data_IF_102490713941
#
_entry.id   IF_102490713941
#
_cell.length_a   1.000
_cell.length_b   1.000
_cell.length_c   1.000
_cell.angle_alpha   90.00
_cell.angle_beta   90.00
_cell.angle_gamma   90.00
#
_symmetry.space_group_name_H-M   'P 1'
#
loop_
_entity.id
_entity.type
_entity.pdbx_description
1 polymer ?
#
# COMPACT_ATOMS: atom_id res chain seq x y z
N UNK A 1 31.07 -0.33 9.74
CA UNK A 1 30.59 0.31 11.52
C UNK A 1 29.05 0.18 11.58
N UNK A 2 28.64 0.12 12.46
CA UNK A 2 26.96 -0.42 12.72
C UNK A 2 26.14 1.32 12.72
N UNK A 3 25.90 1.41 11.70
CA UNK A 3 24.92 3.10 11.44
C UNK A 3 23.96 3.58 12.46
N UNK A 4 23.17 2.14 13.07
CA UNK A 4 22.25 1.81 13.93
C UNK A 4 22.95 2.27 15.19
N UNK A 5 23.75 1.81 15.60
CA UNK A 5 24.60 1.75 16.98
C UNK A 5 25.08 3.86 17.04
N UNK A 6 24.96 3.85 15.99
CA UNK A 6 25.95 5.72 16.29
C UNK A 6 24.66 6.31 16.72
N UNK A 7 23.24 6.13 15.85
CA UNK A 7 21.74 6.44 16.79
C UNK A 7 22.04 6.36 17.72
N UNK A 8 21.93 5.49 18.45
CA UNK A 8 21.79 4.90 19.98
C UNK A 8 22.81 5.53 20.93
N UNK A 9 24.12 5.72 20.20
CA UNK A 9 24.94 6.67 20.92
C UNK A 9 24.79 7.60 20.96
N UNK A 10 23.98 8.35 20.33
CA UNK A 10 23.77 10.01 19.91
C UNK A 10 24.98 10.85 19.31
N UNK A 11 25.92 9.98 18.37
CA UNK A 11 26.61 10.04 17.68
C UNK A 11 26.17 10.70 15.87
N UNK A 12 25.39 11.65 16.10
CA UNK A 12 24.55 11.88 14.84
C UNK A 12 25.48 12.64 13.73
N UNK A 13 26.63 13.08 14.15
CA UNK A 13 27.33 13.65 12.96
C UNK A 13 28.48 12.49 12.22
N UNK A 14 28.63 12.01 12.93
CA UNK A 14 28.83 10.54 12.02
C UNK A 14 28.00 9.53 11.64
N UNK A 15 27.46 9.42 12.43
CA UNK A 15 25.88 8.88 11.88
C UNK A 15 25.58 9.22 10.12
N UNK A 16 25.33 10.33 10.41
CA UNK A 16 25.19 11.51 8.77
C UNK A 16 26.26 11.40 7.91
N UNK A 17 27.67 11.61 8.44
CA UNK A 17 29.07 11.08 7.08
C UNK A 17 29.19 9.91 6.69
N UNK A 18 28.87 8.71 7.87
CA UNK A 18 28.90 7.69 7.25
C UNK A 18 27.75 7.33 6.46
N UNK A 19 26.73 7.28 6.94
CA UNK A 19 25.37 7.40 5.74
C UNK A 19 25.49 8.13 4.67
N UNK A 20 26.16 9.26 4.40
CA UNK A 20 26.22 10.21 3.13
C UNK A 20 26.87 9.46 2.39
N UNK A 21 27.93 8.72 3.13
CA UNK A 21 29.31 8.00 2.16
C UNK A 21 28.29 6.81 1.58
N UNK A 22 27.92 6.30 2.28
CA UNK A 22 26.98 5.11 1.98
C UNK A 22 26.07 5.30 0.47
N UNK A 23 25.09 6.34 0.63
CA UNK A 23 24.38 7.02 -0.24
C UNK A 23 25.58 7.32 -1.48
N UNK A 24 26.70 7.99 -1.51
CA UNK A 24 27.52 8.35 -2.89
C UNK A 24 27.80 6.94 -3.15
N UNK A 25 28.05 6.09 -2.77
CA UNK A 25 28.61 4.86 -3.58
C UNK A 25 27.77 3.87 -3.85
N UNK A 26 26.50 3.66 -3.43
CA UNK A 26 25.29 3.48 -3.82
C UNK A 26 24.56 4.24 -4.91
N UNK A 27 24.62 5.34 -5.23
CA UNK A 27 24.29 5.80 -6.04
C UNK A 27 25.41 6.05 -7.86
N UNK A 28 26.84 5.87 -7.60
CA UNK A 28 27.62 5.53 -8.77
C UNK A 28 27.32 4.34 -9.63
N UNK A 29 26.76 3.12 -8.37
CA UNK A 29 26.56 2.10 -8.62
C UNK A 29 25.27 1.39 -9.16
N UNK A 30 24.22 2.20 -8.59
CA UNK A 30 22.84 1.80 -8.94
C UNK A 30 22.08 3.07 -9.74
N UNK A 31 22.92 4.09 -10.36
CA UNK A 31 22.15 5.29 -10.53
C UNK A 31 21.04 5.96 -10.05
N UNK A 32 20.89 7.03 -10.69
CA UNK A 32 19.84 8.20 -9.14
C UNK A 32 18.67 7.64 -9.31
N UNK A 33 17.77 7.06 -9.56
CA UNK A 33 16.68 6.34 -9.71
C UNK A 33 16.57 4.76 -9.17
N UNK A 34 17.29 4.52 -8.61
CA UNK A 34 17.40 3.06 -7.59
C UNK A 34 16.29 2.81 -6.66
N UNK A 35 15.23 2.29 -6.40
CA UNK A 35 14.75 2.42 -5.17
C UNK A 35 15.23 1.94 -4.14
N UNK A 36 16.56 1.00 -3.97
CA UNK A 36 17.80 0.98 -2.90
C UNK A 36 17.87 2.02 -2.18
N UNK A 37 18.45 2.94 -3.19
CA UNK A 37 18.71 4.45 -2.31
C UNK A 37 17.81 5.00 -1.01
N UNK A 38 16.31 4.52 -1.32
CA UNK A 38 15.42 5.06 -0.31
C UNK A 38 15.51 4.40 0.56
N UNK A 39 16.37 3.38 1.36
CA UNK A 39 17.02 3.06 3.16
C UNK A 39 17.74 4.05 3.47
N UNK A 40 18.73 4.70 2.44
CA UNK A 40 20.26 5.14 2.80
C UNK A 40 19.17 7.01 3.49
N UNK A 41 18.38 7.16 2.29
CA UNK A 41 17.29 8.26 2.48
C UNK A 41 16.39 8.65 3.86
N UNK A 42 15.82 6.99 3.85
CA UNK A 42 15.01 6.84 5.37
C UNK A 42 16.12 7.20 6.54
N UNK A 43 17.10 6.57 6.28
CA UNK A 43 18.06 6.08 7.58
C UNK A 43 18.30 7.79 7.65
N UNK A 44 18.82 8.81 6.98
CA UNK A 44 19.06 10.39 7.24
C UNK A 44 17.87 10.84 7.53
N UNK A 45 16.58 10.46 7.20
CA UNK A 45 15.96 11.16 7.75
C UNK A 45 15.66 10.73 9.52
N UNK A 46 15.56 9.74 9.68
CA UNK A 46 15.86 9.04 11.32
C UNK A 46 16.95 9.75 11.84
N UNK A 47 18.33 10.10 11.17
CA UNK A 47 18.87 10.95 12.27
C UNK A 47 18.38 12.45 12.21
N UNK A 48 18.02 13.04 11.10
CA UNK A 48 17.66 14.19 11.21
C UNK A 48 16.57 14.53 12.39
N UNK A 49 15.93 13.42 12.27
CA UNK A 49 15.01 13.42 13.43
C UNK A 49 15.53 13.20 15.09
N UNK A 50 16.17 12.30 15.33
CA UNK A 50 16.96 12.06 16.39
C UNK A 50 17.61 12.85 16.80
N UNK A 51 18.60 13.83 16.22
CA UNK A 51 19.05 15.68 16.10
C UNK A 51 17.76 16.53 16.13
N UNK A 52 16.92 16.15 16.66
CA UNK A 52 15.95 17.47 16.72
C UNK A 52 15.67 18.34 15.81
N UNK A 53 15.80 17.52 13.87
CA UNK A 53 15.36 18.08 13.34
C UNK A 53 14.11 17.76 12.26
N UNK A 54 13.60 17.77 12.65
CA UNK A 54 11.94 16.80 12.55
C UNK A 54 11.36 17.74 10.85
N UNK A 55 11.40 19.20 10.37
CA UNK A 55 11.68 19.75 9.23
C UNK A 55 12.36 19.06 8.29
N UNK A 56 13.30 18.95 8.45
CA UNK A 56 14.57 18.14 7.62
C UNK A 56 14.38 16.81 7.58
N UNK A 57 13.92 15.91 8.88
CA UNK A 57 13.45 14.82 8.02
C UNK A 57 12.08 14.68 7.70
N UNK A 58 11.53 15.25 7.29
CA UNK A 58 9.67 15.46 6.11
C UNK A 58 9.93 15.92 4.94
N UNK A 59 11.55 16.94 5.22
CA UNK A 59 11.65 16.90 3.35
C UNK A 59 12.61 15.90 2.72
N UNK A 60 13.15 15.17 3.59
CA UNK A 60 14.24 13.69 3.07
C UNK A 60 12.79 12.34 3.15
N UNK A 61 12.32 12.44 4.00
CA UNK A 61 11.16 11.48 3.23
C UNK A 61 10.08 11.98 2.31
N UNK A 62 10.21 12.80 2.06
CA UNK A 62 9.20 13.29 0.85
C UNK A 62 10.21 12.89 -0.71
N UNK A 63 11.72 12.97 -0.64
CA UNK A 63 12.36 13.14 -1.31
C UNK A 63 12.59 11.10 -1.70
N UNK A 64 12.75 10.77 -0.52
CA UNK A 64 12.48 9.22 -0.41
C UNK A 64 11.83 8.86 -0.33
N UNK A 65 10.02 9.38 -0.97
CA UNK A 65 8.88 8.51 -1.27
C UNK A 65 8.51 8.95 -3.00
N UNK A 66 9.37 10.29 -3.16
CA UNK A 66 9.28 10.37 -4.69
C UNK A 66 10.36 9.59 -5.77
N UNK A 67 11.60 9.32 -5.32
CA UNK A 67 12.56 8.55 -5.89
C UNK A 67 11.99 7.00 -5.78
N UNK A 68 11.30 6.51 -4.57
CA UNK A 68 10.80 5.33 -4.98
C UNK A 68 9.39 5.37 -5.77
N UNK A 69 8.54 6.41 -5.79
CA UNK A 69 7.47 6.36 -6.75
C UNK A 69 8.11 6.14 -8.06
N UNK A 70 8.91 6.99 -8.88
CA UNK A 70 9.88 6.93 -9.79
C UNK A 70 10.46 5.66 -10.22
N UNK A 71 10.75 5.02 -9.34
CA UNK A 71 12.12 3.83 -9.71
C UNK A 71 10.69 2.52 -10.33
N UNK A 72 9.54 2.88 -9.86
CA UNK A 72 8.86 1.56 -9.97
C UNK A 72 7.29 1.89 -11.13
N UNK A 73 8.12 3.20 -11.70
CA UNK A 73 7.09 3.48 -13.15
C UNK A 73 7.74 2.60 -14.28
N UNK A 74 6.76 2.46 -15.02
CA UNK A 74 7.06 1.57 -15.95
C UNK A 74 7.55 2.48 -17.09
N UNK A 75 8.98 1.47 -18.13
CA UNK A 75 9.38 2.15 -18.79
C UNK A 75 8.49 2.45 -20.08
N UNK A 76 7.72 3.19 -20.22
CA UNK A 76 6.64 3.46 -21.23
C UNK A 76 7.15 3.94 -22.32
N UNK A 77 6.84 3.05 -23.40
CA UNK A 77 7.45 3.63 -24.82
C UNK A 77 7.07 3.76 -25.81
N UNK A 78 6.68 4.60 -27.15
CA UNK A 78 6.00 5.01 -27.98
C UNK A 78 5.07 3.45 -28.53
N UNK A 79 6.07 2.57 -28.29
CA UNK A 79 5.16 1.49 -28.94
C UNK A 79 3.18 1.12 -28.03
N UNK A 80 3.36 1.45 -26.88
CA UNK A 80 2.27 1.38 -25.74
C UNK A 80 1.27 2.57 -26.73
N UNK A 81 1.90 3.27 -27.22
CA UNK A 81 0.74 4.74 -27.21
C UNK A 81 0.54 4.41 -29.13
N UNK A 82 1.43 3.70 -30.13
CA UNK A 82 1.02 2.74 -31.14
C UNK A 82 -0.17 1.37 -31.24
N UNK A 83 0.27 0.80 -29.93
CA UNK A 83 -0.37 0.02 -29.67
C UNK A 83 -2.16 0.31 -29.27
N UNK A 84 -2.19 1.21 -28.98
CA UNK A 84 -3.63 1.59 -28.55
C UNK A 84 -4.42 2.44 -29.98
N UNK A 85 -3.45 3.28 -30.90
CA UNK A 85 -4.02 3.77 -31.94
C UNK A 85 -4.34 2.63 -33.15
N UNK A 86 -3.54 1.65 -32.94
CA UNK A 86 -2.96 0.27 -33.81
C UNK A 86 -3.41 -0.73 -33.19
N UNK A 87 -4.41 -1.21 -32.78
CA UNK A 87 -4.21 -2.53 -31.53
C UNK A 87 -4.22 -4.14 -33.12
N UNK A 88 -4.44 -3.67 -33.91
CA UNK A 88 -4.46 -4.52 -34.82
C UNK A 88 -2.93 -5.13 -35.62
N UNK A 89 -2.19 -3.79 -35.20
CA UNK A 89 -0.97 -4.21 -35.79
C UNK A 89 0.13 -4.38 -34.52
N UNK A 90 0.35 -3.73 -33.42
CA UNK A 90 0.94 -4.53 -32.21
C UNK A 90 0.17 -4.43 -31.05
N UNK A 91 1.14 -5.68 -30.73
CA UNK A 91 0.81 -6.55 -29.65
C UNK A 91 1.28 -5.93 -28.58
N UNK A 92 0.25 -5.72 -27.07
CA UNK A 92 1.04 -5.24 -25.66
C UNK A 92 1.89 -5.88 -25.32
N UNK A 93 2.89 -5.15 -24.75
CA UNK A 93 4.00 -5.77 -24.23
C UNK A 93 4.17 -5.59 -22.63
N UNK A 94 4.81 -6.61 -22.03
CA UNK A 94 4.81 -6.80 -20.54
C UNK A 94 5.57 -5.04 -20.31
N UNK A 95 5.21 -4.80 -19.20
CA UNK A 95 5.57 -3.59 -18.88
C UNK A 95 6.85 -4.19 -18.01
N UNK A 96 7.69 -2.47 -18.63
CA UNK A 96 9.57 -3.15 -17.89
C UNK A 96 9.62 -1.75 -16.86
N UNK A 97 10.26 -2.22 -15.68
CA UNK A 97 10.85 -1.36 -14.35
C UNK A 97 11.81 -0.49 -15.13
N UNK A 98 11.73 1.00 -14.29
CA UNK A 98 12.76 1.49 -15.18
C UNK A 98 14.26 1.64 -14.93
N UNK A 99 14.92 0.60 -13.65
CA UNK A 99 15.85 0.27 -13.31
C UNK A 99 16.23 -1.14 -13.33
N UNK A 100 17.58 -2.38 -13.28
CA UNK A 100 17.24 -3.27 -13.50
C UNK A 100 17.20 -3.43 -12.20
N UNK A 101 16.71 -4.94 -11.86
CA UNK A 101 16.04 -5.10 -10.30
C UNK A 101 17.53 -6.23 -10.24
N UNK A 102 17.79 -6.50 -9.34
CA UNK A 102 19.11 -7.47 -8.89
C UNK A 102 18.12 -8.32 -7.93
N UNK A 103 17.37 -8.41 -7.35
CA UNK A 103 16.65 -9.48 -6.90
C UNK A 103 15.02 -10.19 -7.81
N UNK A 104 14.86 -11.17 -8.02
CA UNK A 104 13.63 -11.24 -7.99
C UNK A 104 13.21 -12.51 -7.80
N UNK A 105 11.92 -11.86 -6.92
CA UNK A 105 11.13 -12.93 -6.19
C UNK A 105 10.69 -14.27 -7.09
N UNK A 106 10.56 -15.22 -6.81
CA UNK A 106 9.84 -16.71 -7.47
C UNK A 106 8.85 -16.43 -7.29
N UNK A 107 7.23 -16.18 -7.26
CA UNK A 107 6.32 -16.64 -6.93
C UNK A 107 5.82 -17.39 -7.89
N UNK A 108 5.42 -19.09 -7.00
CA UNK A 108 5.00 -20.23 -7.77
C UNK A 108 3.55 -20.01 -7.54
N UNK A 109 2.86 -20.97 -8.42
CA UNK A 109 0.78 -21.22 -8.14
C UNK A 109 0.99 -21.70 -7.10
N UNK A 110 1.39 -22.20 -6.27
CA UNK A 110 1.21 -23.04 -4.58
C UNK A 110 0.96 -22.16 -3.66
N UNK A 111 1.77 -20.92 -4.06
CA UNK A 111 1.69 -19.63 -2.83
C UNK A 111 0.44 -18.69 -3.12
N UNK A 112 -0.18 -19.23 -3.92
CA UNK A 112 -1.43 -18.32 -5.08
C UNK A 112 -2.26 -18.28 -3.10
N UNK A 113 -2.52 -17.10 -2.64
CA UNK A 113 -3.76 -16.94 -1.89
C UNK A 113 -5.05 -16.78 -2.58
N UNK A 114 -4.75 -15.43 -3.06
CA UNK A 114 -6.31 -15.19 -4.01
C UNK A 114 -5.96 -14.75 -5.39
N UNK A 115 -7.20 -14.61 -6.01
CA UNK A 115 -7.50 -14.64 -7.15
C UNK A 115 -8.10 -13.26 -7.56
N UNK A 116 -7.83 -11.89 -6.70
CA UNK A 116 -9.15 -10.79 -7.01
C UNK A 116 -8.87 -9.85 -8.83
N UNK A 117 -9.93 -9.41 -9.12
CA UNK A 117 -10.27 -8.88 -10.04
C UNK A 117 -8.94 -8.06 -11.00
N UNK A 118 -7.91 -7.32 -10.27
CA UNK A 118 -6.85 -6.58 -10.63
C UNK A 118 -6.06 -7.42 -10.14
N UNK A 119 -5.77 -7.71 -9.24
CA UNK A 119 -4.48 -7.84 -8.48
C UNK A 119 -4.62 -9.59 -7.90
N UNK A 120 -3.52 -10.59 -7.65
CA UNK A 120 -3.31 -11.26 -7.62
C UNK A 120 -2.37 -11.63 -6.05
N UNK A 121 -2.59 -12.40 -4.78
CA UNK A 121 -2.17 -12.33 -3.75
C UNK A 121 -1.21 -13.60 -3.42
N UNK A 122 0.03 -13.43 -3.43
CA UNK A 122 0.88 -14.73 -2.58
C UNK A 122 1.17 -14.98 -1.89
N UNK A 123 1.77 -16.01 -0.81
CA UNK A 123 2.28 -16.35 0.31
C UNK A 123 3.90 -15.59 -0.03
N UNK A 124 4.74 -15.11 0.83
CA UNK A 124 6.00 -14.61 0.51
C UNK A 124 6.76 -15.74 0.88
N UNK A 125 7.62 -16.09 -0.58
CA UNK A 125 8.16 -17.25 -0.37
C UNK A 125 9.03 -17.86 0.81
N UNK A 126 9.66 -16.82 1.03
CA UNK A 126 10.90 -16.33 2.78
C UNK A 126 10.36 -16.55 3.86
N UNK A 127 8.97 -16.16 3.76
CA UNK A 127 8.38 -15.46 4.83
C UNK A 127 6.86 -15.68 5.03
N UNK A 128 6.09 -16.93 5.47
CA UNK A 128 4.61 -17.10 5.79
C UNK A 128 4.01 -16.05 6.02
N UNK A 129 4.65 -15.21 7.00
CA UNK A 129 3.31 -13.88 7.70
C UNK A 129 3.79 -12.74 6.95
N UNK A 130 4.07 -12.85 5.66
CA UNK A 130 4.08 -11.52 4.45
C UNK A 130 3.06 -12.35 3.29
N UNK A 131 2.57 -11.43 2.47
CA UNK A 131 2.21 -11.57 1.11
C UNK A 131 2.76 -10.54 0.36
N UNK A 132 2.52 -11.21 -0.99
CA UNK A 132 2.98 -10.34 -2.02
C UNK A 132 2.08 -10.07 -3.00
N UNK A 133 1.46 -8.78 -3.00
CA UNK A 133 -0.08 -8.59 -3.96
C UNK A 133 1.13 -8.06 -5.65
N UNK A 134 0.39 -8.32 -6.60
CA UNK A 134 0.81 -8.39 -7.94
C UNK A 134 -0.46 -8.21 -8.63
N UNK A 135 0.11 -6.82 -9.24
CA UNK A 135 -0.80 -6.20 -10.57
C UNK A 135 -0.96 -7.61 -11.69
N UNK A 136 -2.27 -7.67 -12.05
CA UNK A 136 -2.13 -8.73 -12.86
C UNK A 136 -1.56 -8.07 -14.72
N UNK A 137 -1.96 -6.85 -14.60
CA UNK A 137 -1.18 -6.21 -15.94
C UNK A 137 0.30 -6.32 -16.40
N UNK A 138 1.02 -6.77 -15.24
CA UNK A 138 2.26 -7.10 -15.65
C UNK A 138 2.82 -8.80 -16.36
N UNK A 139 1.89 -9.15 -16.14
CA UNK A 139 1.76 -10.67 -16.40
C UNK A 139 1.12 -10.93 -18.66
N UNK A 140 0.14 -10.13 -17.96
CA UNK A 140 -1.17 -10.54 -19.39
C UNK A 140 -0.91 -9.56 -20.01
N UNK A 141 0.21 -8.96 -20.47
CA UNK A 141 0.73 -7.29 -21.28
C UNK A 141 -0.70 -6.21 -21.10
N UNK A 142 -0.75 -5.46 -21.37
CA UNK A 142 -1.38 -4.08 -21.04
C UNK A 142 -2.71 -3.94 -22.40
N UNK A 143 -3.68 -4.73 -22.19
CA UNK A 143 -5.09 -4.93 -23.05
C UNK A 143 -5.53 -3.84 -22.17
N UNK A 144 -6.23 -2.54 -22.71
CA UNK A 144 -7.05 -1.34 -22.53
C UNK A 144 -7.82 -1.59 -23.26
N UNK A 145 -9.51 -1.56 -22.38
CA UNK A 145 -11.30 -1.22 -22.75
C UNK A 145 -10.56 -0.08 -24.30
N UNK A 146 -11.61 -0.17 -25.03
CA UNK A 146 -11.63 0.90 -26.41
C UNK A 146 -12.10 2.47 -25.73
N UNK A 147 -12.71 2.09 -24.25
CA UNK A 147 -13.33 3.24 -23.54
C UNK A 147 -11.77 3.80 -23.05
N UNK A 148 -11.20 3.05 -21.93
CA UNK A 148 -10.02 3.20 -21.23
C UNK A 148 -8.74 4.23 -22.42
N UNK A 149 -8.90 3.47 -23.97
CA UNK A 149 -7.75 3.99 -24.76
C UNK A 149 -7.98 5.01 -25.04
N UNK A 150 -9.51 5.86 -25.60
CA UNK A 150 -9.86 6.99 -25.77
C UNK A 150 -9.78 8.25 -24.73
N UNK A 151 -10.08 7.43 -23.31
CA UNK A 151 -9.44 8.34 -22.29
C UNK A 151 -7.76 8.47 -22.32
N UNK A 152 -7.53 7.62 -22.24
CA UNK A 152 -5.41 7.45 -22.48
C UNK A 152 -5.09 8.71 -23.74
N UNK A 153 -5.83 8.82 -24.65
CA UNK A 153 -5.55 9.71 -26.10
C UNK A 153 -5.80 10.84 -25.75
N UNK A 154 -7.06 11.28 -25.00
CA UNK A 154 -7.59 12.75 -24.62
C UNK A 154 -6.69 13.23 -22.71
N UNK A 155 -6.44 12.39 -22.30
CA UNK A 155 -6.11 12.87 -20.91
C UNK A 155 -5.08 11.58 -20.64
N UNK A 156 -4.03 12.00 -20.86
CA UNK A 156 -2.70 10.74 -20.67
C UNK A 156 -2.16 10.81 -18.83
N UNK A 157 -2.51 12.26 -18.34
CA UNK A 157 -2.48 12.29 -17.35
C UNK A 157 -2.70 11.73 -16.13
N UNK A 158 -4.32 11.44 -16.55
CA UNK A 158 -5.20 10.74 -16.16
C UNK A 158 -5.60 9.54 -15.45
N UNK A 159 -4.74 8.19 -15.90
CA UNK A 159 -4.81 7.15 -16.13
C UNK A 159 -3.84 6.48 -15.28
N UNK A 160 -4.43 5.86 -14.10
CA UNK A 160 -3.98 4.85 -13.20
C UNK A 160 -3.62 3.36 -13.89
N UNK A 161 -2.06 3.31 -13.41
CA UNK A 161 -1.73 1.87 -13.89
C UNK A 161 -1.00 1.47 -12.44
N UNK A 162 -1.16 1.89 -11.13
CA UNK A 162 -0.62 1.90 -10.04
C UNK A 162 -0.92 1.31 -8.79
N UNK A 163 -1.75 0.75 -8.69
CA UNK A 163 -2.51 0.09 -7.44
C UNK A 163 -1.78 0.00 -6.63
N UNK A 164 -0.77 -0.65 -6.57
CA UNK A 164 0.57 -1.49 -5.67
C UNK A 164 1.07 -0.14 -5.03
N UNK A 165 1.47 0.83 -6.21
CA UNK A 165 1.72 1.90 -5.81
C UNK A 165 1.59 3.01 -4.77
N UNK A 166 0.09 3.21 -5.46
CA UNK A 166 -0.67 4.53 -4.51
C UNK A 166 -1.15 3.39 -3.06
N UNK A 167 -1.27 2.28 -3.00
CA UNK A 167 -1.71 1.52 -2.08
C UNK A 167 0.09 2.12 -0.94
N UNK A 168 0.78 1.28 -1.41
CA UNK A 168 1.97 1.54 -0.80
C UNK A 168 2.31 3.04 -0.61
N UNK A 169 2.17 4.21 -1.72
CA UNK A 169 2.38 5.65 -1.31
C UNK A 169 1.09 5.59 0.20
N UNK A 170 0.31 5.82 0.13
CA UNK A 170 -0.93 5.94 1.22
C UNK A 170 -0.31 5.27 2.57
N UNK A 171 0.00 3.69 2.69
CA UNK A 171 1.20 3.15 4.20
C UNK A 171 2.00 4.20 4.49
N UNK A 172 3.05 4.23 3.86
CA UNK A 172 4.22 5.36 3.99
C UNK A 172 3.66 6.57 4.50
N UNK A 173 3.07 7.37 3.59
CA UNK A 173 2.67 8.60 3.88
C UNK A 173 1.92 9.17 5.33
N UNK A 174 0.55 8.02 5.53
CA UNK A 174 0.44 8.05 6.78
C UNK A 174 0.57 7.28 8.17
N UNK A 175 1.45 6.21 7.74
CA UNK A 175 2.63 6.17 8.86
C UNK A 175 3.69 6.95 9.32
N UNK A 176 3.90 7.92 8.05
CA UNK A 176 4.67 8.97 8.03
C UNK A 176 3.92 9.88 9.55
N UNK A 177 2.97 10.31 9.04
CA UNK A 177 1.78 11.74 9.49
C UNK A 177 1.63 11.09 11.25
N UNK A 178 1.00 9.83 10.96
CA UNK A 178 0.15 9.51 12.27
C UNK A 178 1.38 8.53 13.38
N UNK A 179 2.37 7.49 12.93
CA UNK A 179 3.26 7.08 13.69
C UNK A 179 2.62 5.41 13.90
N UNK A 180 2.82 4.76 14.56
CA UNK A 180 2.68 3.14 15.18
C UNK A 180 1.20 3.15 14.90
N UNK A 181 0.57 3.92 15.55
CA UNK A 181 -0.79 3.84 16.15
C UNK A 181 -1.79 3.81 14.65
N UNK A 182 -0.86 3.86 13.34
CA UNK A 182 -1.90 3.08 12.14
C UNK A 182 -1.76 2.21 12.06
N UNK A 183 -0.58 1.56 12.47
CA UNK A 183 -0.60 -0.21 12.42
C UNK A 183 -1.74 -0.87 13.30
N UNK A 184 -2.19 -0.23 14.10
CA UNK A 184 -3.34 -1.17 15.07
C UNK A 184 -4.32 -1.23 14.25
N UNK A 185 -5.03 -0.27 12.96
CA UNK A 185 -5.71 -0.37 11.79
C UNK A 185 -5.39 -0.59 10.72
N UNK A 186 -3.89 -0.93 10.05
CA UNK A 186 -3.54 -1.49 9.06
C UNK A 186 -2.59 -1.98 9.02
N UNK A 187 -2.01 -3.43 8.04
CA UNK A 187 -1.29 -3.80 8.05
C UNK A 187 0.15 -3.18 7.76
N UNK A 188 1.48 -3.64 8.26
CA UNK A 188 2.96 -3.33 8.17
C UNK A 188 2.67 -3.28 6.64
N UNK A 189 3.25 -2.48 5.67
CA UNK A 189 3.61 -2.45 4.67
C UNK A 189 5.22 -2.49 4.35
N UNK A 190 5.86 -3.48 3.62
CA UNK A 190 7.06 -3.09 3.54
C UNK A 190 7.48 -2.49 1.95
N UNK A 191 6.84 -2.29 1.05
CA UNK A 191 7.39 -1.61 -0.27
C UNK A 191 7.18 -2.70 -1.11
N UNK A 192 7.84 -2.32 -2.07
CA UNK A 192 7.73 -3.13 -3.34
C UNK A 192 8.78 -4.01 -3.63
N UNK A 193 8.73 -5.18 -4.14
CA UNK A 193 9.81 -6.14 -4.66
C UNK A 193 9.78 -6.68 -5.96
N UNK A 194 10.56 -6.31 -6.81
CA UNK A 194 10.09 -7.47 -7.80
C UNK A 194 10.02 -8.96 -8.06
N UNK A 195 9.26 -9.25 -8.61
CA UNK A 195 8.66 -10.88 -8.78
C UNK A 195 9.06 -11.04 -10.20
N UNK A 196 9.08 -12.74 -10.75
CA UNK A 196 8.91 -13.10 -11.95
C UNK A 196 7.59 -12.60 -12.60
N UNK A 197 6.54 -12.29 -11.87
CA UNK A 197 5.42 -11.65 -12.30
C UNK A 197 5.45 -9.92 -12.41
N UNK A 198 6.32 -8.88 -11.96
CA UNK A 198 6.03 -8.31 -12.02
C UNK A 198 6.53 -7.39 -10.74
N UNK A 199 6.44 -6.10 -10.42
CA UNK A 199 6.40 -5.46 -8.95
C UNK A 199 5.21 -5.73 -8.41
N UNK A 200 5.55 -6.55 -7.03
CA UNK A 200 4.65 -6.59 -5.90
C UNK A 200 4.89 -6.20 -4.74
N UNK A 201 3.68 -5.83 -4.05
CA UNK A 201 3.63 -4.93 -2.91
C UNK A 201 3.61 -6.10 -2.08
N UNK A 202 4.83 -5.89 -0.87
CA UNK A 202 4.58 -6.82 0.45
C UNK A 202 4.16 -5.80 1.41
N UNK A 203 3.22 -6.98 2.08
CA UNK A 203 2.11 -6.55 3.52
C UNK A 203 2.21 -7.39 4.02
N UNK A 204 1.93 -7.30 5.44
CA UNK A 204 1.85 -8.32 6.68
C UNK A 204 0.59 -9.14 6.13
N UNK A 205 0.45 -10.39 6.51
CA UNK A 205 -0.34 -11.13 6.57
C UNK A 205 -1.04 -11.07 8.15
N UNK A 206 -2.25 -10.33 8.24
CA UNK A 206 -2.56 -9.98 9.58
C UNK A 206 -3.37 -11.43 10.16
N UNK A 207 -2.43 -11.94 11.34
CA UNK A 207 -2.50 -12.94 12.35
C UNK A 207 -3.33 -12.42 13.74
N UNK A 208 -3.47 -13.23 14.02
CA UNK A 208 -4.09 -13.34 15.39
C UNK A 208 -3.14 -13.50 16.43
N UNK A 209 -3.23 -13.36 17.75
CA UNK A 209 -2.17 -13.36 18.85
C UNK A 209 -1.89 -15.29 18.33
N UNK A 210 -2.56 -16.33 18.36
CA UNK A 210 -2.31 -17.98 18.17
C UNK A 210 -1.91 -18.20 16.97
N UNK A 211 -1.28 -17.29 16.14
CA UNK A 211 -1.17 -17.33 14.50
C UNK A 211 -1.76 -18.03 13.73
N UNK A 212 -3.04 -18.26 13.66
CA UNK A 212 -4.08 -18.50 12.62
C UNK A 212 -4.07 -16.60 12.33
N UNK A 213 -5.20 -16.84 11.03
CA UNK A 213 -4.81 -15.73 9.82
C UNK A 213 -6.66 -14.78 10.41
N UNK A 214 -6.12 -13.35 10.77
CA UNK A 214 -7.55 -13.21 11.12
C UNK A 214 -8.65 -13.07 9.89
N UNK A 215 -9.92 -13.38 10.68
CA UNK A 215 -11.16 -13.46 9.65
C UNK A 215 -11.71 -12.33 9.22
N UNK A 216 -12.02 -12.35 7.80
CA UNK A 216 -13.08 -10.70 7.78
C UNK A 216 -14.43 -10.46 8.87
N UNK A 217 -14.86 -9.51 9.18
CA UNK A 217 -15.44 -9.51 10.07
C UNK A 217 -16.96 -9.75 10.26
N UNK A 218 -17.54 -10.23 8.38
CA UNK A 218 -18.80 -10.74 8.15
C UNK A 218 -18.53 -12.22 8.51
N UNK A 219 -17.30 -12.99 8.16
CA UNK A 219 -16.93 -14.69 8.66
C UNK A 219 -17.29 -14.31 9.64
N UNK A 220 -16.30 -13.22 10.91
CA UNK A 220 -16.32 -13.74 12.67
C UNK A 220 -17.59 -13.63 12.70
N UNK A 221 -18.45 -12.88 11.71
CA UNK A 221 -19.88 -12.38 13.09
C UNK A 221 -20.50 -13.90 12.95
N UNK A 222 -20.69 -14.30 11.50
CA UNK A 222 -21.15 -15.53 11.32
C UNK A 222 -21.11 -16.93 12.20
N UNK A 223 -19.37 -17.25 12.41
CA UNK A 223 -18.70 -18.03 13.35
C UNK A 223 -19.32 -17.81 14.73
N UNK A 224 -19.46 -16.31 14.84
CA UNK A 224 -19.56 -16.55 16.19
C UNK A 224 -20.74 -15.59 16.61
N UNK A 225 -22.32 -16.01 16.36
CA UNK A 225 -23.33 -14.93 16.53
C UNK A 225 -23.57 -14.33 17.99
N UNK A 226 -23.12 -15.28 18.91
CA UNK A 226 -23.00 -14.30 20.26
C UNK A 226 -22.23 -12.92 20.37
N UNK A 227 -21.58 -12.97 19.29
CA UNK A 227 -19.88 -11.34 19.02
C UNK A 227 -20.35 -10.58 18.39
N UNK A 228 -21.89 -10.60 18.00
CA UNK A 228 -22.02 -9.33 17.03
C UNK A 228 -21.70 -8.01 17.53
N UNK A 229 -22.30 -7.57 19.20
CA UNK A 229 -21.97 -5.98 19.75
C UNK A 229 -20.57 -5.71 19.74
N UNK A 230 -19.84 -7.24 20.66
CA UNK A 230 -18.09 -6.69 19.83
C UNK A 230 -17.72 -6.41 18.51
N UNK A 231 -18.42 -6.90 17.69
CA UNK A 231 -18.26 -6.60 15.91
C UNK A 231 -18.68 -5.18 16.01
N UNK A 232 -19.68 -4.59 15.87
CA UNK A 232 -20.43 -3.65 15.89
C UNK A 232 -19.17 -2.50 16.51
N UNK A 233 -18.66 -2.49 17.86
CA UNK A 233 -18.48 -2.12 18.62
C UNK A 233 -16.38 -1.64 18.06
N UNK A 234 -15.63 -2.65 17.79
CA UNK A 234 -14.92 -2.01 17.31
C UNK A 234 -14.87 -1.73 15.99
N UNK A 235 -16.00 -1.83 14.60
CA UNK A 235 -16.23 -0.68 13.97
C UNK A 235 -16.02 0.40 13.77
N UNK A 236 -17.17 1.09 15.19
CA UNK A 236 -17.13 2.29 16.05
C UNK A 236 -15.58 3.21 15.92
N UNK A 237 -14.79 1.75 16.90
CA UNK A 237 -13.39 2.21 17.26
C UNK A 237 -12.70 2.55 15.87
N UNK A 238 -12.45 1.38 15.05
CA UNK A 238 -12.30 2.03 13.55
C UNK A 238 -12.65 3.50 13.03
N UNK A 239 -13.80 4.11 12.99
CA UNK A 239 -14.63 4.90 12.49
C UNK A 239 -13.87 6.08 13.21
N UNK A 240 -13.94 6.20 14.63
CA UNK A 240 -13.27 7.35 15.65
C UNK A 240 -11.73 7.14 15.20
N UNK A 241 -11.30 6.27 15.43
CA UNK A 241 -9.85 6.42 14.64
C UNK A 241 -9.50 7.17 13.06
N UNK A 242 -10.52 6.98 12.03
CA UNK A 242 -10.63 7.84 11.52
C UNK A 242 -10.81 9.03 11.01
N UNK A 243 -11.64 9.41 12.08
CA UNK A 243 -12.44 10.92 12.17
C UNK A 243 -11.05 11.66 12.65
N UNK A 244 -10.51 11.01 13.87
CA UNK A 244 -9.48 11.47 14.65
C UNK A 244 -8.71 12.14 14.14
N UNK A 245 -8.02 11.36 13.18
CA UNK A 245 -6.56 11.40 12.21
C UNK A 245 -7.26 11.98 10.74
N UNK A 246 -8.39 12.29 10.61
CA UNK A 246 -8.72 13.16 9.34
C UNK A 246 -8.53 12.00 7.88
N UNK A 247 -8.71 10.50 8.24
CA UNK A 247 -8.52 9.71 7.20
C UNK A 247 -10.20 9.48 6.61
N UNK A 248 -9.71 9.08 5.40
CA UNK A 248 -10.96 8.80 4.32
C UNK A 248 -10.84 7.13 3.84
N UNK A 249 -11.67 6.21 3.99
CA UNK A 249 -11.75 5.23 3.37
C UNK A 249 -12.83 4.85 2.79
N UNK A 250 -12.87 3.76 1.26
CA UNK A 250 -13.90 4.45 0.56
C UNK A 250 -14.59 2.46 0.07
N UNK A 251 -13.79 1.40 0.55
CA UNK A 251 -14.15 0.16 0.25
C UNK A 251 -15.17 -0.63 1.35
N UNK A 252 -15.88 0.22 1.81
CA UNK A 252 -17.14 0.04 3.14
C UNK A 252 -17.60 -1.03 2.63
N UNK A 253 -18.31 -1.36 1.48
CA UNK A 253 -19.07 -2.18 1.19
C UNK A 253 -18.54 -3.19 0.80
N UNK A 254 -17.06 -3.90 0.85
CA UNK A 254 -16.46 -5.11 1.11
C UNK A 254 -15.88 -5.50 2.26
N UNK A 255 -17.13 -6.05 3.41
CA UNK A 255 -16.92 -6.49 4.32
C UNK A 255 -15.73 -7.28 4.50
N UNK A 256 -15.05 -8.24 3.60
CA UNK A 256 -13.48 -8.90 2.99
C UNK A 256 -12.85 -8.42 3.48
N UNK A 257 -12.43 -6.95 3.33
CA UNK A 257 -11.66 -6.08 3.39
C UNK A 257 -11.06 -6.00 5.28
N UNK A 258 -12.59 -5.75 6.56
CA UNK A 258 -12.42 -5.58 7.60
C UNK A 258 -11.90 -6.75 8.67
N UNK A 259 -10.50 -7.08 8.76
CA UNK A 259 -9.99 -8.05 9.15
C UNK A 259 -10.12 -8.31 11.13
N UNK A 260 -10.97 -8.53 11.26
CA UNK A 260 -10.72 -8.95 13.09
C UNK A 260 -9.71 -9.78 13.75
N UNK A 261 -8.52 -9.12 14.39
CA UNK A 261 -7.59 -9.24 14.74
C UNK A 261 -7.98 -9.52 16.14
N UNK A 262 -7.49 -10.48 16.67
CA UNK A 262 -7.34 -11.06 18.33
C UNK A 262 -5.86 -10.61 18.49
N UNK A 263 -6.04 -10.20 19.72
CA UNK A 263 -4.91 -9.82 20.82
C UNK A 263 -5.19 -9.62 22.24
N UNK A 264 -4.60 -10.36 23.07
CA UNK A 264 -5.03 -10.91 24.66
C UNK A 264 -5.09 -9.47 25.56
N UNK A 265 -3.23 -8.75 24.93
CA UNK A 265 -2.91 -7.81 25.33
C UNK A 265 -3.38 -6.31 25.39
N UNK A 266 -3.40 -6.00 24.03
CA UNK A 266 -3.97 -5.03 23.07
C UNK A 266 -5.36 -4.33 23.29
N UNK A 267 -6.20 -5.82 23.34
CA UNK A 267 -7.40 -6.17 22.48
C UNK A 267 -7.55 -6.05 20.60
N UNK A 268 -9.24 -6.67 20.70
CA UNK A 268 -9.26 -6.96 19.37
C UNK A 268 -9.28 -5.17 18.82
N UNK A 269 -8.88 -5.60 17.47
CA UNK A 269 -8.41 -4.36 16.80
C UNK A 269 -9.44 -4.84 14.87
N UNK A 270 -10.32 -3.91 14.43
CA UNK A 270 -10.31 -4.24 12.68
C UNK A 270 -9.31 -3.76 12.14
N UNK A 271 -8.49 -4.59 11.54
CA UNK A 271 -7.43 -4.34 10.43
C UNK A 271 -7.69 -4.22 8.93
N UNK A 272 -8.12 -3.06 8.21
CA UNK A 272 -8.11 -2.67 7.04
C UNK A 272 -7.05 -3.02 6.08
N UNK A 273 -7.70 -4.21 4.91
CA UNK A 273 -7.16 -4.59 4.38
C UNK A 273 -7.70 -3.95 2.98
N UNK A 274 -6.07 -3.64 1.90
CA UNK A 274 -6.40 -2.38 0.65
C UNK A 274 -7.09 -1.07 1.30
N UNK A 275 -5.71 -0.95 1.98
CA UNK A 275 -5.98 0.98 2.38
C UNK A 275 -5.60 2.04 1.13
N UNK A 276 -7.09 1.91 0.41
CA UNK A 276 -7.38 3.02 -0.68
C UNK A 276 -7.80 4.62 0.01
N UNK A 277 -7.38 5.56 0.11
CA UNK A 277 -8.30 6.60 0.26
C UNK A 277 -7.98 7.23 -0.93
N UNK A 278 -9.37 7.62 -1.77
CA UNK A 278 -9.47 7.99 -2.63
C UNK A 278 -8.69 9.01 -2.94
N UNK A 279 -8.06 8.56 -4.09
CA UNK A 279 -6.90 9.43 -4.94
C UNK A 279 -6.45 8.30 -5.70
N UNK A 280 -7.38 7.79 -6.66
CA UNK A 280 -7.42 7.02 -7.34
C UNK A 280 -7.59 8.34 -8.98
N UNK A 281 -6.21 8.64 -10.42
CA UNK A 281 -6.37 9.45 -11.26
C UNK A 281 -8.04 8.41 -11.60
N UNK A 282 -8.72 7.88 -11.49
CA UNK A 282 -9.64 6.70 -12.00
C UNK A 282 -11.00 7.82 -11.83
N UNK A 283 -10.94 9.07 -11.19
CA UNK A 283 -11.96 10.22 -10.56
C UNK A 283 -11.09 11.84 -11.56
N UNK A 284 -11.80 12.54 -12.16
CA UNK A 284 -11.76 12.94 -12.78
C UNK A 284 -10.82 14.42 -12.17
N UNK A 285 -11.35 14.56 -10.81
CA UNK A 285 -11.37 15.69 -10.19
C UNK A 285 -10.79 15.20 -8.63
N UNK A 286 -9.89 15.73 -7.81
CA UNK A 286 -9.26 15.39 -6.31
C UNK A 286 -10.61 16.35 -5.84
N UNK A 287 -11.73 15.51 -5.80
CA UNK A 287 -13.09 16.35 -5.25
C UNK A 287 -12.83 16.84 -3.18
N UNK A 288 -11.80 15.36 -2.73
CA UNK A 288 -12.01 15.15 -1.61
C UNK A 288 -10.61 16.62 -0.79
N UNK A 289 -9.70 17.24 -2.07
CA UNK A 289 -8.62 17.98 -1.50
C UNK A 289 -9.96 19.66 -1.66
N UNK A 290 -10.67 19.34 -2.83
CA UNK A 290 -12.10 20.50 -2.86
C UNK A 290 -13.08 20.19 -1.14
N UNK A 291 -13.46 19.43 -1.62
CA UNK A 291 -14.73 19.48 -0.21
C UNK A 291 -14.12 18.21 0.59
N UNK A 292 -13.60 18.46 1.23
CA UNK A 292 -13.51 17.38 2.80
C UNK A 292 -14.77 16.91 3.53
N UNK A 293 -15.18 18.04 3.60
CA UNK A 293 -16.91 17.41 4.18
C UNK A 293 -17.57 16.66 3.54
N UNK A 294 -17.77 16.72 2.43
CA UNK A 294 -18.33 15.89 1.03
C UNK A 294 -17.86 14.58 1.41
N UNK A 295 -16.40 14.73 1.30
CA UNK A 295 -15.74 13.06 1.44
C UNK A 295 -15.99 12.50 2.78
N UNK A 296 -16.25 12.86 3.94
CA UNK A 296 -16.63 12.61 5.10
C UNK A 296 -18.14 11.95 5.55
N UNK A 297 -18.97 12.78 4.87
CA UNK A 297 -20.27 12.56 4.92
C UNK A 297 -20.54 11.51 3.91
N UNK A 298 -20.17 11.25 2.70
CA UNK A 298 -19.74 9.45 2.00
C UNK A 298 -19.33 8.82 2.80
N UNK A 299 -18.32 8.51 3.37
CA UNK A 299 -17.60 7.94 4.28
C UNK A 299 -18.33 7.22 5.64
N UNK A 300 -19.07 8.33 5.99
CA UNK A 300 -20.11 7.99 7.00
C UNK A 300 -21.28 7.24 6.44
N UNK A 301 -21.98 7.82 5.52
CA UNK A 301 -22.95 7.00 4.93
C UNK A 301 -22.82 5.41 4.89
N UNK A 302 -21.39 5.23 3.80
CA UNK A 302 -20.80 3.82 3.38
C UNK A 302 -20.50 2.99 5.12
N UNK A 303 -20.20 3.59 5.83
CA UNK A 303 -19.53 3.17 7.04
C UNK A 303 -21.21 2.53 8.12
N UNK A 304 -22.18 3.34 7.71
CA UNK A 304 -23.76 2.91 8.36
C UNK A 304 -24.30 2.08 7.45
N UNK A 305 -24.27 1.61 6.03
CA UNK A 305 -24.27 0.70 5.29
C UNK A 305 -23.66 -0.46 6.02
N UNK A 306 -22.45 -0.49 6.41
CA UNK A 306 -21.88 -1.89 6.65
C UNK A 306 -21.92 -2.14 7.63
N UNK A 307 -22.19 -1.21 8.47
CA UNK A 307 -22.94 -1.71 9.85
C UNK A 307 -23.87 -2.59 10.20
N UNK A 308 -25.12 -1.87 9.65
CA UNK A 308 -26.39 -2.45 9.13
C UNK A 308 -26.27 -3.86 8.30
N UNK A 309 -25.54 -3.95 7.36
CA UNK A 309 -25.35 -5.38 6.61
C UNK A 309 -24.49 -5.98 7.81
N UNK A 310 -23.57 -6.18 8.64
CA UNK A 310 -23.35 -6.61 9.75
C UNK A 310 -24.47 -7.57 11.05
N UNK A 311 -25.17 -6.36 11.49
CA UNK A 311 -26.42 -6.04 11.97
C UNK A 311 -27.21 -7.27 11.53
N UNK A 312 -27.39 -7.41 10.18
CA UNK A 312 -28.32 -8.10 9.42
C UNK A 312 -28.18 -9.63 9.48
N UNK A 313 -27.05 -9.68 9.63
CA UNK A 313 -25.98 -11.35 9.40
C UNK A 313 -26.35 -12.25 10.57
N UNK A 314 -26.36 -11.38 11.64
CA UNK A 314 -27.13 -12.52 13.37
C UNK A 314 -28.60 -12.72 13.00
N UNK A 315 -29.22 -12.35 12.08
CA UNK A 315 -30.58 -12.23 11.80
C UNK A 315 -31.06 -13.51 10.91
N UNK A 316 -30.30 -14.34 10.16
CA UNK A 316 -30.51 -14.76 8.96
C UNK A 316 -30.32 -16.35 9.45
N UNK A 317 -30.10 -16.59 10.84
CA UNK A 317 -30.37 -17.98 11.44
C UNK A 317 -31.48 -18.45 11.68
#
# INVERSE_FOLDING_TARGET
MNIKKLIQDNNYDEALSETKKALDVALRELGDNHPDLVQYLDLLAEIHKANGNPRGAKKIYKKALRLWMNAFLPKDNYRYFLADLFPMFFKPQALQPRFKPDKIIALRPELLIHSGSKREAYIHPQDPNLCIKVDRLWRRGYRISPRKRLKRLLMPWLIDFWSNREEARVYRSVALKIGEEFFEHAPRCYGIVMTNLGPGLVVERVSDEDGSFSQPIDVYVKNNPGKLKHALDLLEDLYDFLIKHDLVIYDWANPSNFLVRKNSIRGDKIVVVDWKTEGTADKDLPWRDIFPALARKKMTFEYNCLRENIARLASMD
#
